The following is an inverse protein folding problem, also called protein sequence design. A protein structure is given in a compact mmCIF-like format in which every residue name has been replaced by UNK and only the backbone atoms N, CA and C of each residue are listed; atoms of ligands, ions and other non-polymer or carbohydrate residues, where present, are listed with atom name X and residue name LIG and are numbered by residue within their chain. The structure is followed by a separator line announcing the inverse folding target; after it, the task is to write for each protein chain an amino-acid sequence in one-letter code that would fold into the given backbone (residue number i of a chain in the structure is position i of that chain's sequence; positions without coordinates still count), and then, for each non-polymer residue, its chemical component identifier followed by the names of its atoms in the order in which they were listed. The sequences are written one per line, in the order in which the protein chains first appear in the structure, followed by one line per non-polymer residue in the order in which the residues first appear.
data_IF_106457522069
#
_entry.id   IF_106457522069
#
_cell.length_a   1.000
_cell.length_b   1.000
_cell.length_c   1.000
_cell.angle_alpha   90.00
_cell.angle_beta   90.00
_cell.angle_gamma   90.00
#
_symmetry.space_group_name_H-M   'P 1'
#
loop_
_entity.id
_entity.type
_entity.pdbx_description
1 polymer ?
#
# COMPACT_ATOMS: atom_id res chain seq x y z
N UNK A 1 7.92 -21.27 13.75
CA UNK A 1 8.03 -20.32 12.88
C UNK A 1 9.79 -19.51 13.38
N UNK A 2 10.16 -19.24 14.46
CA UNK A 2 11.63 -19.21 14.91
C UNK A 2 12.19 -19.61 14.22
N UNK A 3 12.40 -21.58 14.58
CA UNK A 3 13.09 -21.99 14.42
C UNK A 3 13.41 -22.42 13.15
N UNK A 4 12.33 -22.24 12.32
CA UNK A 4 12.02 -22.23 10.49
C UNK A 4 13.59 -20.74 10.12
N UNK A 5 13.59 -20.02 10.88
CA UNK A 5 14.17 -18.92 10.33
C UNK A 5 15.52 -18.84 10.75
N UNK A 6 15.90 -20.04 11.69
CA UNK A 6 16.82 -20.40 12.34
C UNK A 6 17.85 -21.60 11.43
N UNK A 7 16.97 -22.52 11.07
CA UNK A 7 17.27 -23.31 10.12
C UNK A 7 17.71 -22.16 9.00
N UNK A 8 16.93 -21.74 8.31
CA UNK A 8 17.35 -20.89 6.93
C UNK A 8 18.33 -20.37 7.12
N UNK A 9 19.23 -19.85 8.73
CA UNK A 9 20.60 -19.38 8.57
C UNK A 9 21.61 -20.08 7.97
N UNK A 10 21.39 -21.24 8.50
CA UNK A 10 22.38 -22.61 7.58
C UNK A 10 22.98 -22.74 6.37
N UNK A 11 21.17 -23.11 5.50
CA UNK A 11 21.01 -23.18 4.35
C UNK A 11 21.54 -22.30 3.09
N UNK A 12 22.77 -22.90 2.27
CA UNK A 12 23.22 -22.04 1.04
C UNK A 12 22.46 -22.59 0.08
N UNK A 13 21.70 -21.52 -0.36
CA UNK A 13 20.57 -21.05 -1.69
C UNK A 13 21.40 -21.76 -2.68
N UNK A 14 20.47 -22.86 -3.18
CA UNK A 14 21.47 -23.73 -4.70
C UNK A 14 21.01 -23.05 -5.57
N UNK A 15 20.28 -22.15 -5.37
CA UNK A 15 19.69 -21.54 -6.73
C UNK A 15 20.97 -20.33 -6.93
N UNK A 16 20.77 -19.84 -8.78
CA UNK A 16 21.44 -18.67 -8.74
C UNK A 16 20.51 -17.79 -9.52
N UNK A 17 20.84 -16.15 -9.71
CA UNK A 17 20.06 -15.30 -10.03
C UNK A 17 21.15 -14.61 -11.24
N UNK A 18 20.51 -14.08 -12.36
CA UNK A 18 21.28 -13.39 -13.28
C UNK A 18 20.93 -12.12 -13.11
N UNK A 19 21.99 -11.02 -13.51
CA UNK A 19 22.10 -10.33 -13.36
C UNK A 19 22.15 -9.34 -14.81
N UNK A 20 20.92 -8.46 -15.25
CA UNK A 20 20.81 -7.97 -16.29
C UNK A 20 21.27 -6.99 -16.78
N UNK A 21 21.77 -6.58 -17.29
CA UNK A 21 22.61 -5.15 -18.18
C UNK A 21 20.76 -4.15 -18.62
N UNK A 22 21.16 -3.17 -18.92
CA UNK A 22 20.28 -1.69 -19.12
C UNK A 22 19.54 -2.40 -21.01
N UNK A 23 20.47 -3.16 -21.43
CA UNK A 23 19.91 -3.93 -22.45
C UNK A 23 19.28 -5.32 -22.23
N UNK A 24 18.72 -5.33 -21.08
CA UNK A 24 18.50 -6.91 -21.00
C UNK A 24 19.32 -8.26 -21.07
N UNK A 25 20.71 -7.76 -21.15
CA UNK A 25 21.67 -9.03 -21.71
C UNK A 25 22.16 -9.72 -20.56
N UNK A 26 22.43 -10.49 -20.22
CA UNK A 26 23.40 -11.49 -18.61
C UNK A 26 24.59 -10.76 -19.05
N UNK A 27 24.82 -10.48 -17.63
CA UNK A 27 26.07 -9.99 -17.37
C UNK A 27 26.91 -10.99 -16.38
N UNK A 28 26.32 -11.04 -15.39
CA UNK A 28 26.78 -12.28 -14.15
C UNK A 28 25.57 -12.65 -13.42
N UNK A 29 25.88 -13.59 -13.07
CA UNK A 29 25.41 -14.42 -12.05
C UNK A 29 25.47 -14.30 -10.11
N UNK A 30 24.27 -14.16 -9.69
CA UNK A 30 24.44 -13.86 -8.05
C UNK A 30 24.01 -14.66 -7.18
N UNK A 31 24.54 -15.47 -6.33
CA UNK A 31 23.71 -16.47 -5.28
C UNK A 31 22.33 -15.74 -5.10
N UNK A 32 21.57 -16.75 -4.94
CA UNK A 32 19.76 -16.12 -4.28
C UNK A 32 20.31 -16.25 -2.66
N UNK A 33 19.41 -14.50 -2.49
CA UNK A 33 19.64 -14.64 -1.20
C UNK A 33 18.75 -15.37 -0.12
N UNK A 34 19.12 -15.32 0.96
CA UNK A 34 18.03 -16.48 2.05
C UNK A 34 16.94 -15.44 2.11
N UNK A 35 16.47 -14.72 2.04
CA UNK A 35 15.57 -13.72 2.56
C UNK A 35 14.15 -14.69 1.38
N UNK A 36 14.73 -15.16 -0.09
CA UNK A 36 13.31 -15.52 -0.52
C UNK A 36 13.58 -17.48 -0.23
N UNK A 37 14.10 -17.97 0.63
CA UNK A 37 13.88 -18.50 0.94
C UNK A 37 12.90 -18.99 2.40
N UNK A 38 12.51 -17.82 2.93
CA UNK A 38 11.56 -17.32 3.66
C UNK A 38 9.99 -18.42 3.42
N UNK A 39 9.30 -18.85 4.05
CA UNK A 39 7.36 -19.19 3.62
C UNK A 39 6.90 -17.95 3.44
N UNK A 40 6.28 -18.37 2.71
CA UNK A 40 4.61 -17.50 2.07
C UNK A 40 3.95 -17.39 3.74
N UNK A 41 3.77 -16.49 3.59
CA UNK A 41 2.80 -15.64 4.96
C UNK A 41 1.91 -14.59 4.47
N UNK A 42 0.73 -14.74 4.00
CA UNK A 42 -0.33 -14.18 3.19
C UNK A 42 -0.84 -13.21 4.62
N UNK A 43 -1.50 -14.12 5.51
CA UNK A 43 -1.83 -13.52 6.95
C UNK A 43 -1.41 -12.30 7.72
N UNK A 44 0.44 -12.69 7.70
CA UNK A 44 0.87 -11.41 8.24
C UNK A 44 0.92 -10.38 7.67
N UNK A 45 0.90 -10.30 6.12
CA UNK A 45 0.85 -9.42 4.95
C UNK A 45 0.33 -8.53 5.49
N UNK A 46 -1.20 -9.35 5.35
CA UNK A 46 -2.39 -8.67 4.97
C UNK A 46 -3.18 -7.95 6.51
N UNK A 47 -2.40 -8.61 7.54
CA UNK A 47 -2.57 -8.21 8.90
C UNK A 47 -1.77 -6.66 9.11
N UNK A 48 -0.81 -7.02 8.42
CA UNK A 48 0.82 -5.97 8.65
C UNK A 48 -0.03 -4.25 7.50
N UNK A 49 -0.52 -4.88 6.45
CA UNK A 49 -0.76 -4.02 5.46
C UNK A 49 -2.08 -3.10 5.84
N UNK A 50 -3.07 -3.71 6.77
CA UNK A 50 -4.64 -3.11 7.10
C UNK A 50 -3.71 -2.25 8.29
N UNK A 51 -2.59 -2.34 9.37
CA UNK A 51 -2.54 -1.92 10.56
C UNK A 51 -1.91 -0.57 9.91
N UNK A 52 -0.65 -0.83 8.88
CA UNK A 52 0.16 0.40 8.61
C UNK A 52 -0.58 1.29 7.30
N UNK A 53 -2.04 0.93 6.67
CA UNK A 53 -2.59 1.54 6.26
C UNK A 53 -2.92 2.84 7.11
N UNK A 54 -3.68 2.38 8.51
CA UNK A 54 -4.49 3.20 9.51
C UNK A 54 -3.25 4.47 9.75
N UNK A 55 -2.28 4.57 9.84
CA UNK A 55 -1.19 6.09 9.63
C UNK A 55 -1.33 6.75 8.46
N UNK A 56 -2.23 6.35 7.28
CA UNK A 56 -2.44 7.34 6.53
C UNK A 56 -3.75 7.94 6.81
N UNK A 57 -4.71 7.71 7.74
CA UNK A 57 -6.31 7.78 8.01
C UNK A 57 -5.87 9.82 8.77
N UNK A 58 -6.64 10.09 8.59
CA UNK A 58 -6.66 11.43 9.01
C UNK A 58 -7.82 11.47 10.65
N UNK A 59 -7.86 12.20 11.63
CA UNK A 59 -8.97 11.90 12.45
C UNK A 59 -9.97 13.00 11.86
N UNK A 60 -11.49 12.41 12.63
CA UNK A 60 -12.78 12.95 11.85
C UNK A 60 -13.87 12.79 12.58
N UNK A 61 -14.25 14.17 12.85
CA UNK A 61 -15.19 14.51 14.11
C UNK A 61 -16.44 15.00 13.23
N UNK A 62 -17.59 15.31 13.95
CA UNK A 62 -18.98 16.14 13.80
C UNK A 62 -18.72 16.99 14.42
N UNK A 63 -19.39 18.36 13.77
CA UNK A 63 -19.78 19.36 13.74
C UNK A 63 -20.15 19.37 15.91
N UNK A 64 -19.71 20.00 16.45
CA UNK A 64 -20.58 19.63 17.84
C UNK A 64 -21.81 20.46 17.61
N UNK A 65 -22.47 21.28 16.83
CA UNK A 65 -23.66 21.92 16.72
C UNK A 65 -24.14 21.24 15.71
N UNK A 66 -23.77 20.13 15.27
CA UNK A 66 -24.74 18.78 13.96
C UNK A 66 -26.00 18.68 14.90
N UNK A 67 -26.84 19.37 14.40
CA UNK A 67 -28.47 19.02 14.81
C UNK A 67 -28.91 19.82 16.25
N UNK A 68 -27.50 20.88 16.60
CA UNK A 68 -28.49 20.86 17.63
C UNK A 68 -28.43 23.21 17.41
N UNK A 69 -28.87 23.20 16.09
CA UNK A 69 -29.17 24.83 15.66
C UNK A 69 -30.08 25.32 15.90
N UNK A 70 -30.83 24.71 16.77
CA UNK A 70 -32.51 25.35 17.06
C UNK A 70 -32.76 25.42 18.51
N UNK A 71 -33.28 26.13 18.71
CA UNK A 71 -33.89 26.25 19.95
C UNK A 71 -35.15 25.43 20.21
N UNK A 72 -35.18 24.29 20.94
CA UNK A 72 -36.53 23.35 21.10
C UNK A 72 -36.86 22.98 22.46
N UNK A 73 -38.44 22.59 22.19
CA UNK A 73 -39.16 22.61 23.56
C UNK A 73 -39.97 21.32 22.96
N UNK A 74 -40.44 20.38 24.10
CA UNK A 74 -41.29 19.57 24.08
C UNK A 74 -42.62 19.75 24.44
N UNK A 75 -43.91 19.74 23.53
CA UNK A 75 -45.35 20.39 23.90
C UNK A 75 -45.87 19.46 24.90
N UNK A 76 -45.53 18.41 25.11
CA UNK A 76 -45.96 17.40 26.12
C UNK A 76 -47.18 17.06 25.67
N UNK A 77 -47.95 16.49 26.44
CA UNK A 77 -49.20 15.64 26.49
C UNK A 77 -50.29 16.55 25.61
N UNK A 78 -51.79 16.31 24.81
CA UNK A 78 -52.85 17.20 24.69
C UNK A 78 -52.63 18.15 23.68
N UNK A 79 -51.91 17.49 22.47
CA UNK A 79 -51.64 18.86 21.29
C UNK A 79 -51.98 18.08 19.92
N UNK A 80 -52.21 16.76 20.27
CA UNK A 80 -52.47 15.47 19.18
C UNK A 80 -51.37 15.33 17.92
N UNK A 81 -50.24 16.00 18.92
CA UNK A 81 -48.86 15.78 18.27
C UNK A 81 -47.87 14.81 18.72
N UNK A 82 -47.31 14.36 18.21
CA UNK A 82 -46.09 13.67 18.65
C UNK A 82 -45.14 14.45 19.88
N UNK A 83 -44.71 13.67 20.69
CA UNK A 83 -43.81 14.26 21.72
C UNK A 83 -42.59 14.49 21.53
N UNK A 84 -41.98 14.56 20.42
CA UNK A 84 -40.60 15.15 20.06
C UNK A 84 -40.24 16.67 20.39
N UNK A 85 -38.91 17.02 20.56
CA UNK A 85 -38.48 18.38 20.58
C UNK A 85 -38.69 18.80 19.29
N UNK A 86 -39.36 19.77 19.34
CA UNK A 86 -39.91 20.77 17.96
C UNK A 86 -38.79 22.44 18.21
N UNK A 87 -39.01 22.91 16.88
CA UNK A 87 -38.12 24.03 17.04
C UNK A 87 -39.60 25.29 17.67
N UNK A 88 -38.70 26.23 18.43
CA UNK A 88 -39.46 26.66 19.19
C UNK A 88 -39.29 28.49 18.56
N UNK A 89 -40.06 29.27 19.06
CA UNK A 89 -40.17 30.38 17.69
C UNK A 89 -40.96 30.65 16.28
N UNK A 90 -40.32 31.76 15.64
CA UNK A 90 -41.66 32.28 14.90
C UNK A 90 -41.02 31.34 13.46
N UNK A 91 -41.28 31.53 12.28
CA UNK A 91 -40.98 31.68 10.58
C UNK A 91 -41.11 30.43 10.20
N UNK A 92 -40.69 29.64 8.93
CA UNK A 92 -41.73 28.50 8.60
C UNK A 92 -40.93 27.10 8.52
N UNK A 93 -40.12 27.01 9.77
CA UNK A 93 -39.61 25.74 10.57
C UNK A 93 -39.89 25.86 11.76
N UNK A 94 -41.29 26.43 12.12
CA UNK A 94 -41.98 26.15 13.73
C UNK A 94 -42.68 25.33 13.50
N UNK A 95 -42.66 24.44 15.02
CA UNK A 95 -43.14 23.26 15.31
C UNK A 95 -42.60 22.15 14.44
N UNK A 96 -41.68 22.11 13.89
CA UNK A 96 -41.19 21.00 12.82
C UNK A 96 -40.35 20.33 13.95
N UNK A 97 -40.12 18.83 14.03
CA UNK A 97 -39.40 17.55 14.99
C UNK A 97 -38.21 18.21 14.40
N UNK A 98 -36.76 18.42 15.42
CA UNK A 98 -35.71 18.94 15.60
C UNK A 98 -35.23 17.90 16.69
N UNK A 99 -33.49 18.10 16.79
CA UNK A 99 -32.53 17.80 17.88
C UNK A 99 -32.90 16.19 17.84
N UNK A 100 -33.84 15.58 17.67
CA UNK A 100 -33.62 14.03 17.87
C UNK A 100 -33.31 13.57 16.67
N UNK A 101 -32.23 12.08 16.78
CA UNK A 101 -32.15 11.17 15.74
C UNK A 101 -33.29 10.97 14.37
N UNK A 102 -34.34 10.89 14.72
CA UNK A 102 -34.98 10.40 13.88
C UNK A 102 -35.50 11.14 12.84
N UNK A 103 -35.50 12.45 13.36
CA UNK A 103 -36.19 14.15 12.73
C UNK A 103 -34.85 14.40 11.58
N UNK A 104 -35.84 14.78 10.38
CA UNK A 104 -34.54 15.12 9.37
C UNK A 104 -33.56 16.94 9.81
N UNK A 105 -32.36 16.46 9.50
CA UNK A 105 -31.73 17.83 10.02
C UNK A 105 -31.55 17.67 11.73
N UNK A 106 -31.63 16.07 12.77
CA UNK A 106 -31.29 16.22 13.80
C UNK A 106 -29.83 15.91 14.12
N UNK A 107 -29.66 15.57 15.09
CA UNK A 107 -28.63 15.33 15.81
C UNK A 107 -27.92 14.05 15.62
N UNK A 108 -27.06 13.34 15.22
CA UNK A 108 -26.11 12.03 14.95
C UNK A 108 -26.26 11.23 16.26
N UNK A 109 -27.13 9.79 16.39
CA UNK A 109 -27.00 9.24 17.38
C UNK A 109 -25.23 9.24 18.09
N UNK A 110 -24.19 8.48 17.07
CA UNK A 110 -23.07 8.34 17.44
C UNK A 110 -22.25 8.99 16.24
N UNK A 111 -21.98 10.34 16.38
CA UNK A 111 -21.12 10.77 15.73
C UNK A 111 -19.52 10.26 15.20
N UNK A 112 -18.95 10.61 14.39
CA UNK A 112 -17.54 10.08 14.71
C UNK A 112 -16.82 11.79 15.53
N UNK A 113 -16.00 10.82 16.78
CA UNK A 113 -15.20 11.60 17.09
C UNK A 113 -13.63 11.91 16.89
N UNK A 114 -13.09 12.99 16.87
CA UNK A 114 -11.55 13.26 16.40
C UNK A 114 -10.70 12.49 17.85
N UNK A 115 -10.74 12.40 18.46
CA UNK A 115 -10.33 11.49 19.73
C UNK A 115 -10.31 9.60 19.50
N UNK A 116 -10.53 9.38 18.48
CA UNK A 116 -11.06 7.93 18.46
C UNK A 116 -9.41 7.78 18.02
N UNK A 117 -8.69 6.50 18.90
CA UNK A 117 -7.36 5.80 18.20
C UNK A 117 -7.53 5.62 16.81
N UNK A 118 -7.64 5.54 15.73
CA UNK A 118 -7.38 5.28 14.49
C UNK A 118 -6.07 4.45 14.12
N UNK A 119 -4.70 5.33 14.44
CA UNK A 119 -3.52 4.53 14.46
C UNK A 119 -3.69 3.26 15.16
N UNK A 120 -3.36 2.35 14.37
CA UNK A 120 -3.41 0.60 14.84
C UNK A 120 -1.69 0.71 15.21
N UNK A 121 -1.17 -0.69 16.12
CA UNK A 121 0.52 -0.67 16.02
C UNK A 121 0.44 -2.12 16.01
N UNK A 122 1.33 -2.70 15.48
CA UNK A 122 1.62 -4.12 15.07
C UNK A 122 2.65 -4.43 16.07
N UNK A 123 2.61 -5.51 16.55
CA UNK A 123 4.15 -6.13 16.81
C UNK A 123 5.03 -5.69 15.80
N UNK A 124 7.05 -5.21 16.76
CA UNK A 124 7.88 -5.10 15.87
C UNK A 124 8.20 -6.50 15.24
N UNK A 125 8.42 -7.58 15.79
CA UNK A 125 8.26 -9.15 15.13
C UNK A 125 7.74 -9.08 14.16
N UNK A 126 6.27 -9.51 14.31
CA UNK A 126 5.34 -9.37 13.28
C UNK A 126 5.46 -8.28 11.94
N UNK A 127 5.66 -7.47 11.85
CA UNK A 127 6.18 -6.39 11.33
C UNK A 127 7.34 -6.97 10.00
N UNK A 128 8.73 -7.24 11.16
CA UNK A 128 9.49 -7.79 10.22
C UNK A 128 9.14 -8.52 9.68
N UNK A 129 8.70 -10.00 10.04
CA UNK A 129 8.62 -11.14 9.64
C UNK A 129 7.45 -10.71 8.16
N UNK A 130 6.21 -10.01 8.48
CA UNK A 130 5.67 -9.63 7.34
C UNK A 130 6.39 -8.70 6.13
N UNK A 131 7.14 -8.35 6.22
CA UNK A 131 8.30 -7.98 5.69
C UNK A 131 9.22 -8.49 4.71
N UNK A 132 9.66 -9.35 5.33
CA UNK A 132 10.36 -10.93 4.66
C UNK A 132 9.40 -11.43 3.52
N UNK A 133 8.61 -11.90 4.75
CA UNK A 133 7.58 -12.75 3.67
C UNK A 133 6.91 -12.23 2.86
N UNK A 134 7.08 -10.75 2.62
CA UNK A 134 6.43 -9.91 1.41
C UNK A 134 7.69 -10.07 -0.06
N UNK A 135 8.75 -9.79 0.25
CA UNK A 135 9.89 -10.27 -0.10
C UNK A 135 10.12 -11.09 -1.23
N UNK A 136 9.97 -12.77 0.11
CA UNK A 136 10.30 -14.03 -0.76
C UNK A 136 9.07 -14.32 -1.49
N UNK A 137 8.43 -13.50 -1.34
CA UNK A 137 6.99 -14.25 -2.38
C UNK A 137 6.92 -13.18 -3.94
N UNK A 138 7.84 -12.38 -4.01
CA UNK A 138 8.38 -11.66 -5.22
C UNK A 138 8.93 -12.78 -6.03
N UNK A 139 9.71 -13.50 -5.54
CA UNK A 139 10.47 -14.30 -6.11
C UNK A 139 9.89 -15.03 -7.10
N UNK A 140 8.40 -15.47 -6.35
CA UNK A 140 7.88 -16.67 -6.93
C UNK A 140 6.63 -15.95 -8.26
N UNK A 141 7.30 -16.58 -9.53
CA UNK A 141 5.71 -16.31 -10.87
C UNK A 141 4.63 -16.21 -10.63
N UNK A 142 4.31 -17.25 -10.00
CA UNK A 142 2.82 -17.57 -9.97
C UNK A 142 2.23 -16.62 -9.08
N UNK A 143 2.68 -15.75 -7.75
CA UNK A 143 2.04 -15.45 -6.92
C UNK A 143 1.73 -13.65 -7.47
N UNK A 144 3.23 -13.33 -8.17
CA UNK A 144 2.90 -12.00 -9.05
C UNK A 144 1.68 -12.31 -10.16
N UNK A 145 2.45 -13.04 -10.85
CA UNK A 145 0.87 -13.02 -12.03
C UNK A 145 -0.51 -13.12 -11.74
N UNK A 146 -0.70 -13.87 -10.02
CA UNK A 146 -1.69 -14.05 -9.59
C UNK A 146 -2.43 -12.53 -8.99
N UNK A 147 -1.57 -11.65 -9.03
CA UNK A 147 -1.89 -10.23 -8.75
C UNK A 147 -2.16 -9.18 -10.36
N UNK A 148 -1.97 -10.13 -11.34
CA UNK A 148 -2.25 -9.45 -12.61
C UNK A 148 -1.49 -8.45 -13.59
N UNK A 149 0.07 -8.82 -13.09
CA UNK A 149 1.43 -8.78 -13.90
C UNK A 149 1.96 -9.44 -14.39
N UNK A 150 1.95 -9.13 -15.49
CA UNK A 150 2.25 -9.52 -17.48
C UNK A 150 3.84 -9.58 -17.05
N UNK A 151 4.41 -10.77 -16.70
CA UNK A 151 5.79 -11.11 -16.55
C UNK A 151 6.61 -11.80 -17.63
N UNK A 152 5.87 -12.10 -18.82
CA UNK A 152 6.33 -12.92 -20.01
C UNK A 152 7.04 -14.04 -19.88
N UNK A 153 8.35 -14.08 -20.12
CA UNK A 153 9.47 -15.02 -20.40
C UNK A 153 10.28 -14.95 -19.00
N UNK A 154 10.51 -13.97 -18.21
CA UNK A 154 11.35 -13.23 -17.17
C UNK A 154 11.26 -14.13 -15.91
N UNK A 155 12.57 -14.51 -16.06
CA UNK A 155 12.71 -15.45 -14.55
C UNK A 155 12.79 -14.11 -13.32
N UNK A 156 11.85 -14.85 -12.04
CA UNK A 156 12.18 -14.12 -10.86
C UNK A 156 12.94 -14.63 -10.29
N UNK A 157 13.29 -13.62 -9.01
CA UNK A 157 13.41 -12.17 -9.19
C UNK A 157 14.40 -11.30 -10.36
N UNK A 158 13.86 -10.35 -10.57
CA UNK A 158 14.73 -9.63 -11.81
C UNK A 158 15.84 -8.48 -11.13
N UNK A 159 17.12 -8.89 -11.59
CA UNK A 159 18.38 -8.21 -10.86
C UNK A 159 18.67 -7.26 -11.97
N UNK A 160 18.93 -5.94 -11.84
CA UNK A 160 19.64 -5.21 -12.87
C UNK A 160 21.02 -4.69 -12.26
N UNK A 161 22.03 -4.47 -13.02
CA UNK A 161 23.37 -3.43 -12.70
C UNK A 161 23.22 -2.32 -11.95
N UNK A 162 23.96 -1.64 -11.18
CA UNK A 162 23.37 -0.70 -10.25
C UNK A 162 23.47 0.60 -11.47
N UNK A 163 23.96 0.71 -12.36
CA UNK A 163 24.08 1.94 -13.44
C UNK A 163 22.50 2.24 -13.56
N UNK A 164 21.57 1.33 -13.20
CA UNK A 164 20.00 2.22 -13.29
C UNK A 164 19.59 3.30 -12.32
N UNK A 165 20.76 2.98 -10.95
CA UNK A 165 20.57 4.03 -10.07
C UNK A 165 20.42 5.16 -10.56
N UNK A 166 21.51 5.72 -11.77
CA UNK A 166 22.15 7.03 -12.29
C UNK A 166 21.10 7.51 -13.32
N UNK A 167 19.69 7.22 -13.70
CA UNK A 167 19.15 7.33 -14.82
C UNK A 167 18.40 8.35 -14.36
N UNK A 168 18.18 9.43 -14.61
CA UNK A 168 17.50 10.75 -14.41
C UNK A 168 16.30 10.99 -15.32
N UNK A 169 16.38 10.35 -16.78
CA UNK A 169 15.18 10.93 -17.58
C UNK A 169 14.39 9.61 -17.75
N UNK A 170 13.08 9.77 -17.67
CA UNK A 170 11.69 9.12 -17.55
C UNK A 170 11.71 8.23 -19.11
N UNK A 171 12.17 8.63 -20.53
CA UNK A 171 11.90 8.23 -21.68
C UNK A 171 13.27 7.26 -21.58
N UNK A 172 14.44 7.68 -20.76
CA UNK A 172 15.13 6.43 -21.12
C UNK A 172 15.11 4.94 -20.06
N UNK A 173 14.35 5.18 -18.76
CA UNK A 173 14.24 4.06 -18.15
C UNK A 173 12.60 3.63 -18.41
N UNK A 174 12.05 4.20 -19.75
CA UNK A 174 11.01 3.29 -20.00
C UNK A 174 11.43 2.44 -21.35
N UNK A 175 12.36 2.83 -21.78
CA UNK A 175 13.07 2.14 -22.86
C UNK A 175 13.99 1.01 -22.34
N UNK A 176 14.56 1.00 -21.27
CA UNK A 176 15.46 0.08 -20.43
C UNK A 176 14.18 -0.98 -20.55
N UNK A 177 13.63 -0.74 -19.68
CA UNK A 177 11.89 -1.28 -18.80
C UNK A 177 11.69 -2.32 -20.15
N UNK A 178 11.14 -1.75 -21.41
CA UNK A 178 10.91 -2.41 -23.00
C UNK A 178 11.80 -3.41 -22.76
N UNK A 179 13.52 -3.17 -23.38
CA UNK A 179 14.07 -4.32 -23.49
C UNK A 179 14.36 -5.14 -22.89
N UNK A 180 14.48 -4.90 -21.47
CA UNK A 180 14.39 -6.20 -20.35
C UNK A 180 12.95 -6.91 -21.00
N UNK A 181 12.08 -6.74 -21.50
CA UNK A 181 10.54 -7.66 -21.61
C UNK A 181 9.47 -6.55 -21.13
N UNK A 182 9.13 -6.32 -20.52
CA UNK A 182 8.12 -5.65 -19.68
C UNK A 182 7.36 -4.80 -20.14
N UNK A 183 7.33 -4.49 -21.89
CA UNK A 183 6.56 -3.47 -22.24
C UNK A 183 4.88 -3.95 -22.44
N UNK A 184 4.77 -4.76 -22.13
CA UNK A 184 3.21 -5.28 -22.15
C UNK A 184 2.77 -5.25 -20.57
N UNK A 185 3.78 -5.19 -19.48
CA UNK A 185 3.70 -4.44 -18.28
C UNK A 185 3.28 -3.35 -18.05
N UNK A 186 4.01 -2.20 -18.89
CA UNK A 186 3.87 -0.72 -19.35
C UNK A 186 2.54 -0.40 -19.72
N UNK A 187 2.50 -1.31 -20.94
CA UNK A 187 1.02 -0.75 -21.34
C UNK A 187 -0.32 -0.97 -20.85
N UNK A 188 -0.61 -2.15 -19.85
CA UNK A 188 -1.32 -2.72 -19.00
C UNK A 188 -1.60 -1.47 -18.06
N UNK A 189 -0.17 -0.71 -17.39
CA UNK A 189 -0.47 0.40 -16.00
C UNK A 189 -0.90 1.52 -16.90
N UNK A 190 -0.52 2.00 -18.27
CA UNK A 190 -0.54 2.99 -19.11
C UNK A 190 -2.44 2.97 -19.21
N UNK A 191 -3.21 2.38 -19.39
CA UNK A 191 -4.46 2.59 -19.04
C UNK A 191 -5.08 2.65 -18.18
N UNK A 192 -5.84 4.00 -18.23
CA UNK A 192 -6.82 4.45 -17.32
C UNK A 192 -8.39 4.67 -17.40
N UNK A 193 -8.79 3.74 -16.38
CA UNK A 193 -10.14 3.55 -16.46
C UNK A 193 -10.85 4.30 -15.35
N UNK A 194 -12.16 4.69 -15.81
CA UNK A 194 -13.28 5.88 -14.85
C UNK A 194 -13.56 5.08 -13.88
N UNK A 195 -13.29 5.97 -12.38
CA UNK A 195 -13.92 4.98 -11.54
C UNK A 195 -15.33 4.73 -11.02
N UNK A 196 -15.75 3.76 -10.44
CA UNK A 196 -16.83 3.61 -10.06
C UNK A 196 -17.37 4.49 -8.93
N UNK A 197 -18.25 4.66 -8.44
CA UNK A 197 -18.79 5.41 -7.21
C UNK A 197 -19.28 6.82 -7.15
N UNK A 198 -18.71 7.61 -6.13
CA UNK A 198 -19.05 9.31 -5.56
C UNK A 198 -17.26 9.42 -5.66
N UNK A 199 -16.21 9.02 -5.73
CA UNK A 199 -15.32 9.46 -5.73
C UNK A 199 -14.63 10.15 -7.17
N UNK A 200 -15.44 10.31 -8.40
CA UNK A 200 -15.54 10.48 -9.58
C UNK A 200 -15.75 12.09 -9.55
N UNK A 201 -17.03 12.62 -8.78
CA UNK A 201 -17.31 13.81 -7.90
C UNK A 201 -16.60 14.42 -7.00
N UNK A 202 -15.36 13.72 -6.18
CA UNK A 202 -14.66 14.04 -5.94
C UNK A 202 -12.93 14.54 -6.06
N UNK A 203 -12.73 14.59 -7.68
CA UNK A 203 -11.60 14.44 -7.87
C UNK A 203 -10.81 13.75 -8.30
N UNK A 204 -11.44 12.95 -8.21
CA UNK A 204 -10.70 10.96 -8.49
C UNK A 204 -11.48 10.19 -9.23
N UNK A 205 -11.23 11.11 -10.79
CA UNK A 205 -12.27 10.63 -11.58
C UNK A 205 -11.44 9.41 -12.31
N UNK A 206 -10.58 8.96 -12.59
CA UNK A 206 -9.36 8.10 -12.79
C UNK A 206 -9.00 7.13 -11.90
N UNK A 207 -8.96 5.57 -12.45
CA UNK A 207 -7.97 4.62 -11.73
C UNK A 207 -7.07 3.94 -12.74
N UNK A 208 -5.69 3.83 -12.13
CA UNK A 208 -4.48 3.08 -12.71
C UNK A 208 -4.25 1.91 -11.83
N UNK A 209 -3.63 0.82 -13.17
CA UNK A 209 -3.53 -0.14 -12.35
C UNK A 209 -1.81 -0.04 -11.67
N UNK A 210 -1.55 -1.11 -10.60
CA UNK A 210 0.06 -0.40 -9.82
C UNK A 210 0.68 -1.58 -10.73
N UNK A 211 1.89 -1.01 -11.20
CA UNK A 211 2.86 -1.97 -11.69
C UNK A 211 3.80 -1.87 -11.34
N UNK A 212 4.93 -2.16 -11.69
CA UNK A 212 6.27 -2.71 -11.12
C UNK A 212 6.89 -1.83 -9.73
N UNK A 213 7.89 -2.36 -9.06
CA UNK A 213 8.51 -1.11 -7.81
C UNK A 213 9.96 -1.74 -8.67
N UNK A 214 10.79 -0.90 -8.34
CA UNK A 214 12.32 -0.69 -8.36
C UNK A 214 12.61 -0.59 -7.08
N UNK A 215 13.42 -1.17 -6.45
CA UNK A 215 13.87 -0.88 -5.44
C UNK A 215 15.66 -0.97 -5.56
N UNK A 216 16.17 -0.05 -5.24
CA UNK A 216 17.56 0.69 -5.47
C UNK A 216 18.12 0.81 -3.94
N UNK A 217 19.28 0.62 -3.98
CA UNK A 217 20.19 0.90 -3.02
C UNK A 217 20.46 2.49 -2.56
N UNK A 218 20.82 3.19 -3.88
CA UNK A 218 20.93 4.73 -3.08
C UNK A 218 20.16 5.23 -4.42
N UNK A 219 19.70 6.73 -4.18
CA UNK A 219 18.94 7.36 -4.91
C UNK A 219 19.32 8.45 -5.85
N UNK A 220 20.17 8.14 -6.58
CA UNK A 220 21.05 9.26 -7.97
C UNK A 220 20.16 10.12 -8.79
N UNK A 221 18.56 9.62 -9.06
CA UNK A 221 17.43 10.58 -9.15
C UNK A 221 16.47 9.60 -9.99
N UNK A 222 16.65 8.25 -10.03
CA UNK A 222 15.85 7.21 -10.37
C UNK A 222 14.30 7.53 -10.00
N UNK A 223 14.21 7.54 -8.56
CA UNK A 223 12.96 8.03 -7.58
C UNK A 223 12.17 9.17 -8.43
N UNK A 224 12.72 9.95 -9.17
CA UNK A 224 12.17 11.00 -9.99
C UNK A 224 11.92 10.55 -11.42
N UNK A 225 13.01 9.83 -12.38
CA UNK A 225 12.52 9.27 -13.01
C UNK A 225 11.03 8.11 -13.30
N UNK A 226 11.24 7.53 -12.27
CA UNK A 226 10.24 6.64 -12.34
C UNK A 226 8.80 7.08 -11.78
N UNK A 227 8.57 8.18 -10.89
CA UNK A 227 7.28 8.95 -11.24
C UNK A 227 6.61 9.53 -11.93
N UNK A 228 7.35 9.73 -13.08
CA UNK A 228 7.14 10.27 -14.36
C UNK A 228 5.73 9.04 -15.34
N UNK A 229 6.32 7.60 -14.74
CA UNK A 229 6.02 6.60 -15.53
C UNK A 229 4.46 5.82 -15.08
N UNK A 230 3.24 5.91 -15.78
CA UNK A 230 1.95 5.07 -15.08
C UNK A 230 2.44 4.09 -14.16
N UNK A 231 2.14 3.95 -12.93
CA UNK A 231 2.56 2.75 -12.26
C UNK A 231 3.64 1.83 -11.89
N UNK A 232 4.80 2.97 -12.57
CA UNK A 232 5.78 2.50 -11.87
C UNK A 232 6.58 3.27 -10.64
N UNK A 233 6.82 2.89 -9.54
CA UNK A 233 7.56 3.05 -8.62
C UNK A 233 9.07 2.67 -8.43
N UNK A 234 9.51 3.94 -7.97
CA UNK A 234 11.26 3.23 -6.89
C UNK A 234 11.22 3.82 -5.92
N UNK A 235 11.71 3.14 -5.13
CA UNK A 235 12.39 3.24 -3.66
C UNK A 235 13.48 2.68 -3.29
N UNK A 236 14.08 3.83 -2.19
CA UNK A 236 15.01 2.49 -1.70
C UNK A 236 14.74 1.46 -0.54
N UNK A 237 15.81 1.17 -0.31
CA UNK A 237 16.06 -0.58 0.53
C UNK A 237 15.53 -0.25 1.95
N UNK A 238 16.05 1.21 2.55
CA UNK A 238 15.52 1.37 3.77
C UNK A 238 14.11 2.20 4.25
N UNK A 239 13.50 2.45 3.16
CA UNK A 239 12.26 3.24 3.19
C UNK A 239 11.11 2.02 2.78
N UNK A 240 11.81 0.86 2.26
CA UNK A 240 11.00 -0.35 1.84
C UNK A 240 9.72 -0.76 3.24
N UNK A 241 8.64 -0.98 2.60
CA UNK A 241 7.57 -1.36 3.28
C UNK A 241 6.65 -1.97 2.73
N UNK A 242 5.67 -2.85 3.59
CA UNK A 242 4.64 -3.59 3.20
C UNK A 242 3.60 -2.76 2.14
N UNK A 243 3.39 -1.55 2.23
CA UNK A 243 2.41 -0.75 1.49
C UNK A 243 3.01 -0.49 0.39
N UNK A 244 4.29 -0.45 -0.12
CA UNK A 244 5.18 -0.10 -1.72
C UNK A 244 4.85 -1.68 -2.11
N UNK A 245 5.63 -2.82 -1.04
CA UNK A 245 5.34 -4.67 -1.64
C UNK A 245 4.00 -4.78 -1.98
N UNK A 246 2.78 -4.94 -1.16
CA UNK A 246 1.02 -5.46 -1.70
C UNK A 246 0.37 -4.17 -1.50
N UNK A 247 0.41 -3.48 -1.88
CA UNK A 247 -0.84 -2.18 -1.89
C UNK A 247 -2.29 -3.02 -2.04
N UNK A 248 -3.03 -2.59 -1.11
CA UNK A 248 -4.48 -3.28 -0.94
C UNK A 248 -4.51 -4.56 -0.25
N UNK A 249 -3.30 -5.66 0.22
CA UNK A 249 -3.11 -6.73 1.23
C UNK A 249 -3.29 -7.60 0.17
N UNK A 250 -3.46 -7.33 -1.37
CA UNK A 250 -3.40 -8.64 -2.52
C UNK A 250 -1.72 -9.02 -2.64
N UNK A 251 -1.63 -9.92 -3.57
CA UNK A 251 -0.53 -10.74 -3.87
C UNK A 251 1.10 -10.01 -4.06
N UNK A 252 1.97 -10.09 -4.09
CA UNK A 252 3.32 -8.96 -4.07
C UNK A 252 3.32 -8.82 -5.50
N UNK A 253 3.66 -7.39 -5.85
CA UNK A 253 3.70 -6.84 -7.07
C UNK A 253 5.22 -7.38 -7.37
N UNK A 254 5.48 -6.75 -8.86
CA UNK A 254 6.73 -7.32 -9.96
C UNK A 254 7.51 -6.70 -9.08
N UNK A 255 8.59 -6.82 -8.74
CA UNK A 255 9.48 -6.26 -8.02
C UNK A 255 11.19 -6.45 -9.00
N UNK A 256 11.73 -4.88 -9.36
CA UNK A 256 12.97 -4.98 -10.10
C UNK A 256 13.94 -4.56 -9.24
N UNK A 257 15.17 -4.94 -9.06
CA UNK A 257 16.21 -4.99 -7.86
C UNK A 257 17.58 -4.39 -8.71
N UNK A 258 17.97 -3.36 -8.01
CA UNK A 258 19.64 -3.46 -8.52
C UNK A 258 20.37 -3.97 -7.92
N UNK A 259 21.46 -4.59 -8.22
CA UNK A 259 22.69 -5.43 -7.87
C UNK A 259 22.75 -5.09 -5.88
N UNK A 260 23.21 -3.89 -6.29
CA UNK A 260 23.53 -3.54 -4.77
C UNK A 260 22.26 -3.66 -4.10
N UNK A 261 21.42 -3.11 -3.96
CA UNK A 261 20.01 -3.63 -3.37
C UNK A 261 19.63 -5.52 -2.93
N UNK A 262 19.75 -5.94 -3.65
CA UNK A 262 19.92 -7.41 -3.29
C UNK A 262 20.61 -7.68 -2.66
N UNK A 263 22.18 -7.35 -2.65
CA UNK A 263 23.54 -7.84 -2.05
C UNK A 263 23.18 -7.14 -0.52
N UNK A 264 22.82 -6.34 -0.58
CA UNK A 264 22.36 -5.54 1.15
C UNK A 264 21.18 -6.25 1.59
N UNK A 265 19.76 -6.83 0.98
CA UNK A 265 19.21 -7.32 1.66
C UNK A 265 18.83 -7.99 2.41
N UNK A 266 20.26 -8.90 2.91
CA UNK A 266 20.18 -9.70 4.12
C UNK A 266 20.46 -9.07 5.15
N UNK A 267 20.98 -8.07 5.14
CA UNK A 267 21.32 -7.24 6.32
C UNK A 267 19.76 -7.15 7.01
N UNK A 268 18.65 -6.82 6.23
CA UNK A 268 17.25 -6.92 6.82
C UNK A 268 16.79 -7.97 7.61
N UNK A 269 17.92 -9.33 7.72
CA UNK A 269 17.38 -10.59 8.60
C UNK A 269 18.36 -10.16 9.83
N UNK A 270 19.34 -8.98 10.01
CA UNK A 270 20.14 -9.08 11.38
C UNK A 270 19.16 -8.19 12.03
N UNK A 271 17.98 -7.18 11.36
CA UNK A 271 16.84 -6.51 12.59
C UNK A 271 16.11 -7.15 12.81
N UNK A 272 15.85 -8.89 12.99
CA UNK A 272 15.20 -9.76 14.32
C UNK A 272 16.27 -10.16 15.12
N UNK A 273 17.07 -10.02 14.80
CA UNK A 273 18.19 -10.23 16.15
C UNK A 273 18.36 -9.62 17.12
N UNK A 274 18.05 -7.82 16.69
CA UNK A 274 17.54 -6.70 17.59
C UNK A 274 16.57 -6.90 18.29
N UNK A 275 15.58 -7.43 18.15
CA UNK A 275 14.38 -7.33 18.73
C UNK A 275 13.96 -8.43 19.89
N UNK A 276 15.20 -9.69 19.95
CA UNK A 276 15.50 -10.89 21.10
C UNK A 276 16.02 -10.16 22.14
N UNK A 277 16.84 -8.96 22.18
CA UNK A 277 17.00 -8.33 23.12
C UNK A 277 16.72 -7.28 23.60
#
# INVERSE_FOLDING_TARGET
MLSTIELLKNEIPKKKINVLDLEGKKVKTIPLPKIFLIPYRPDLVKRAFLFMQTSKFQPKGASKLSGHKYSVESLGAGYGMARVSRIKGGGPKRMSAAFVPSAVGGRPTHPPKPEKKIKKRLNKMEKILALLSAISMSGNPEIVSKRGHKIGKLKLPIVLTDDIQSIKKSSELKKILENIGLKEELERCSKKNIRAGKGKRRGRRYKRRVGPLIIVAKDDGIIKAASNIPGLEAITLDKLNILHLAPGAHPVRLIIWSESAINNIDKMLERLKWVKK
#
